data_IF_477691297988
#
_entry.id   IF_477691297988
#
_cell.length_a   1.000
_cell.length_b   1.000
_cell.length_c   1.000
_cell.angle_alpha   90.00
_cell.angle_beta   90.00
_cell.angle_gamma   90.00
#
_symmetry.space_group_name_H-M   'P 1'
#
loop_
_entity.id
_entity.type
_entity.pdbx_description
1 polymer ?
#
# COMPACT_ATOMS: atom_id res chain seq x y z
N UNK A 1 -16.63 -0.69 -21.04
CA UNK A 1 -14.97 -2.00 -20.89
C UNK A 1 -14.19 -1.56 -22.28
N UNK A 2 -15.35 -1.84 -23.43
CA UNK A 2 -14.58 -1.55 -24.60
C UNK A 2 -13.90 -0.73 -24.86
N UNK A 3 -14.75 1.01 -24.53
CA UNK A 3 -14.04 2.09 -25.14
C UNK A 3 -12.70 2.28 -24.30
N UNK A 4 -12.57 1.90 -22.84
CA UNK A 4 -11.49 1.91 -22.01
C UNK A 4 -10.53 1.45 -22.87
N UNK A 5 -10.76 -0.01 -23.17
CA UNK A 5 -9.97 -0.87 -23.84
C UNK A 5 -9.28 -0.31 -24.95
N UNK A 6 -10.31 0.19 -25.91
CA UNK A 6 -9.76 1.04 -27.23
C UNK A 6 -8.60 2.38 -26.59
N UNK A 7 -8.92 3.17 -25.62
CA UNK A 7 -8.41 3.96 -25.25
C UNK A 7 -6.50 3.82 -24.88
N UNK A 8 -6.89 2.91 -23.54
CA UNK A 8 -5.21 2.21 -23.16
C UNK A 8 -4.74 1.62 -24.01
N UNK A 9 -5.09 0.77 -25.50
CA UNK A 9 -4.89 0.43 -26.84
C UNK A 9 -4.13 1.85 -27.94
N UNK A 10 -4.70 2.51 -27.43
CA UNK A 10 -4.62 3.92 -28.32
C UNK A 10 -3.24 4.01 -27.52
N UNK A 11 -2.94 5.01 -26.33
CA UNK A 11 -2.14 5.64 -25.40
C UNK A 11 -0.55 4.50 -25.36
N UNK A 12 -1.10 3.04 -24.98
CA UNK A 12 -0.07 2.23 -24.91
C UNK A 12 0.86 1.77 -26.24
N UNK A 13 0.37 1.98 -27.02
CA UNK A 13 0.67 1.88 -28.41
C UNK A 13 0.29 -0.24 -28.58
N UNK A 14 -0.19 -0.63 -27.81
CA UNK A 14 -0.31 -1.95 -27.44
C UNK A 14 -1.80 -2.66 -26.87
N UNK A 15 -2.03 -3.99 -27.36
CA UNK A 15 -2.85 -4.15 -26.66
C UNK A 15 -2.47 -5.29 -24.99
N UNK A 16 -2.94 -4.24 -23.64
CA UNK A 16 -2.60 -4.88 -22.86
C UNK A 16 -3.95 -5.92 -22.25
N UNK A 17 -3.64 -6.74 -21.78
CA UNK A 17 -4.70 -7.83 -21.02
C UNK A 17 -4.12 -7.74 -20.07
N UNK A 18 -4.81 -6.53 -18.60
CA UNK A 18 -3.95 -6.59 -17.29
C UNK A 18 -4.44 -7.55 -16.75
N UNK A 19 -4.95 -8.74 -16.49
CA UNK A 19 -5.20 -9.51 -15.70
C UNK A 19 -4.09 -10.88 -16.27
N UNK A 20 -3.99 -10.96 -17.18
CA UNK A 20 -3.45 -12.24 -18.07
C UNK A 20 -2.02 -11.54 -18.29
N UNK A 21 -1.72 -10.33 -18.29
CA UNK A 21 -0.24 -9.78 -18.23
C UNK A 21 0.36 -10.17 -16.67
N UNK A 22 -0.32 -9.79 -15.25
CA UNK A 22 -0.14 -10.31 -14.32
C UNK A 22 0.23 -11.68 -14.02
N UNK A 23 -1.06 -12.68 -14.50
CA UNK A 23 -0.72 -13.85 -14.44
C UNK A 23 0.25 -14.64 -15.21
N UNK A 24 0.38 -14.15 -15.93
CA UNK A 24 1.82 -14.65 -16.90
C UNK A 24 3.08 -14.35 -16.56
N UNK A 25 2.96 -13.18 -16.51
CA UNK A 25 4.56 -12.48 -15.56
C UNK A 25 5.00 -13.00 -13.80
N UNK A 26 3.70 -13.09 -13.33
CA UNK A 26 4.51 -13.86 -11.67
C UNK A 26 3.81 -15.07 -11.89
N UNK A 27 3.41 -16.09 -12.45
CA UNK A 27 3.08 -17.55 -12.30
C UNK A 27 3.69 -18.22 -13.31
N UNK A 28 3.34 -17.94 -14.47
CA UNK A 28 3.68 -18.81 -15.68
C UNK A 28 5.43 -18.33 -16.38
N UNK A 29 5.98 -17.40 -16.22
CA UNK A 29 6.77 -16.94 -16.59
C UNK A 29 8.38 -16.71 -15.95
N UNK A 30 7.60 -16.69 -14.68
CA UNK A 30 8.44 -16.80 -13.58
C UNK A 30 9.65 -17.61 -13.92
N UNK A 31 10.84 -17.36 -13.88
CA UNK A 31 12.22 -18.10 -13.80
C UNK A 31 12.87 -17.52 -13.06
N UNK A 32 14.24 -18.31 -12.85
CA UNK A 32 15.33 -18.24 -12.13
C UNK A 32 16.13 -16.99 -12.11
N UNK A 33 16.39 -15.50 -11.77
CA UNK A 33 16.67 -14.35 -12.10
C UNK A 33 15.72 -13.82 -12.43
N UNK A 34 14.79 -13.59 -12.63
CA UNK A 34 13.39 -13.18 -13.52
C UNK A 34 11.93 -13.33 -12.78
N UNK A 35 11.35 -12.29 -12.56
CA UNK A 35 10.17 -12.03 -12.01
C UNK A 35 9.94 -11.86 -10.73
N UNK A 36 8.62 -12.40 -9.83
CA UNK A 36 8.59 -11.63 -8.57
C UNK A 36 9.61 -11.75 -7.54
N UNK A 37 10.06 -13.02 -7.32
CA UNK A 37 10.86 -13.32 -6.43
C UNK A 37 12.15 -12.45 -6.25
N UNK A 38 12.85 -11.80 -7.37
CA UNK A 38 14.08 -11.07 -7.22
C UNK A 38 13.45 -10.06 -6.63
N UNK A 39 12.72 -9.57 -5.76
CA UNK A 39 12.20 -8.95 -4.58
C UNK A 39 11.92 -9.34 -3.29
N UNK A 40 12.27 -10.53 -2.98
CA UNK A 40 12.17 -11.13 -1.95
C UNK A 40 11.23 -12.32 -1.83
N UNK A 41 10.98 -13.16 -0.51
CA UNK A 41 10.14 -13.86 -0.43
C UNK A 41 9.12 -13.95 0.95
N UNK A 42 8.11 -14.28 1.01
CA UNK A 42 7.49 -14.25 2.21
C UNK A 42 6.53 -15.76 2.71
N UNK A 43 6.30 -16.14 4.05
CA UNK A 43 5.84 -17.01 4.37
C UNK A 43 4.28 -17.52 4.06
N UNK A 44 4.03 -18.72 3.69
CA UNK A 44 2.08 -18.47 3.14
C UNK A 44 1.64 -17.95 4.54
N UNK A 45 1.55 -17.89 5.22
CA UNK A 45 0.40 -16.84 6.31
C UNK A 45 0.75 -15.54 6.10
N UNK A 46 1.54 -15.03 4.81
CA UNK A 46 1.59 -13.30 5.21
C UNK A 46 0.16 -12.62 4.69
N UNK A 47 -0.71 -13.13 3.71
CA UNK A 47 -2.14 -12.76 3.42
C UNK A 47 -3.22 -12.73 4.33
N UNK A 48 -2.83 -13.99 4.99
CA UNK A 48 -3.38 -13.96 6.37
C UNK A 48 -3.70 -12.49 7.09
N UNK A 49 -2.26 -12.79 7.47
CA UNK A 49 -1.28 -11.63 8.97
C UNK A 49 -2.37 -10.31 7.85
N UNK A 50 -1.60 -9.83 6.69
CA UNK A 50 -2.30 -8.70 5.92
C UNK A 50 -3.33 -7.99 6.17
N UNK A 51 -4.31 -8.84 5.54
CA UNK A 51 -5.75 -8.98 5.42
C UNK A 51 -6.56 -9.03 6.67
N UNK A 52 -5.94 -9.70 7.59
CA UNK A 52 -6.35 -9.44 9.34
C UNK A 52 -6.43 -8.14 9.62
N UNK A 53 -4.97 -7.23 9.46
CA UNK A 53 -4.35 -6.25 10.02
C UNK A 53 -5.47 -5.14 8.92
N UNK A 54 -5.66 -5.06 7.67
CA UNK A 54 -6.60 -4.36 6.90
C UNK A 54 -7.84 -4.59 7.19
N UNK A 55 -8.35 -5.69 7.36
CA UNK A 55 -10.13 -5.88 7.03
C UNK A 55 -10.37 -6.79 8.14
N UNK A 56 -9.70 -7.08 9.58
CA UNK A 56 -10.11 -7.57 10.77
C UNK A 56 -11.05 -8.52 10.79
N UNK A 57 -12.63 -8.86 11.56
CA UNK A 57 -13.22 -9.77 11.13
C UNK A 57 -13.92 -9.78 9.65
N UNK A 58 -13.84 -8.26 9.02
CA UNK A 58 -14.37 -8.66 8.10
C UNK A 58 -13.59 -9.68 6.79
N UNK A 59 -12.29 -9.74 6.87
CA UNK A 59 -11.54 -10.97 6.51
C UNK A 59 -12.13 -12.46 6.61
N UNK A 60 -12.39 -12.75 8.29
CA UNK A 60 -13.11 -13.85 8.49
C UNK A 60 -14.43 -14.24 8.22
N UNK A 61 -15.29 -13.38 8.01
CA UNK A 61 -16.49 -13.48 7.72
C UNK A 61 -16.11 -13.59 6.13
N UNK A 62 -15.64 -12.89 5.60
CA UNK A 62 -15.01 -13.04 3.85
C UNK A 62 -14.59 -15.15 3.45
N UNK A 63 -13.49 -15.35 4.29
CA UNK A 63 -13.76 -16.55 4.24
C UNK A 63 -14.36 -17.26 4.56
N UNK A 64 -15.63 -17.11 5.69
CA UNK A 64 -16.57 -17.90 5.92
C UNK A 64 -18.18 -17.99 4.87
N UNK A 65 -18.13 -16.79 4.00
CA UNK A 65 -18.99 -16.55 3.25
C UNK A 65 -19.56 -17.95 2.05
N UNK A 66 -18.91 -18.62 1.52
CA UNK A 66 -18.90 -19.51 0.65
C UNK A 66 -19.59 -20.97 1.93
N UNK A 67 -19.28 -21.60 2.28
CA UNK A 67 -19.10 -22.42 3.60
C UNK A 67 -20.66 -22.00 3.89
N UNK A 68 -20.62 -20.72 4.26
CA UNK A 68 -21.96 -20.22 5.07
C UNK A 68 -23.45 -20.60 3.66
N UNK A 69 -22.78 -19.79 2.47
CA UNK A 69 -23.64 -19.57 1.50
C UNK A 69 -24.29 -21.28 1.25
N UNK A 70 -23.23 -22.23 1.17
CA UNK A 70 -23.52 -23.97 1.11
C UNK A 70 -24.50 -24.18 2.36
N UNK A 71 -24.47 -23.85 3.21
CA UNK A 71 -24.91 -24.26 4.56
C UNK A 71 -26.39 -23.71 4.46
N UNK A 72 -26.67 -22.32 4.12
CA UNK A 72 -27.62 -21.67 3.61
C UNK A 72 -28.36 -22.47 2.61
N UNK A 73 -27.84 -22.12 2.14
CA UNK A 73 -28.91 -22.85 0.44
C UNK A 73 -28.87 -24.18 0.65
N UNK A 74 -28.25 -24.95 0.81
CA UNK A 74 -28.64 -26.28 1.04
C UNK A 74 -29.01 -27.42 1.72
N UNK A 75 -28.49 -26.97 2.87
CA UNK A 75 -29.22 -27.37 4.47
C UNK A 75 -30.05 -27.15 5.02
N UNK A 76 -29.92 -25.46 4.92
CA UNK A 76 -31.04 -24.80 5.81
C UNK A 76 -32.45 -24.72 4.64
N UNK A 77 -31.96 -25.51 3.09
CA UNK A 77 -33.29 -24.91 2.20
C UNK A 77 -33.66 -23.37 1.63
N UNK A 78 -32.93 -22.49 2.05
CA UNK A 78 -33.66 -20.83 2.13
C UNK A 78 -32.57 -20.44 1.20
N UNK A 79 -32.82 -20.90 -0.08
CA UNK A 79 -32.05 -19.43 -1.39
C UNK A 79 -31.84 -18.23 -1.61
N UNK A 80 -30.71 -17.71 -1.27
CA UNK A 80 -30.70 -16.78 -1.08
C UNK A 80 -30.72 -15.74 -2.58
N UNK A 81 -29.89 -16.50 -3.58
CA UNK A 81 -30.39 -15.87 -5.07
C UNK A 81 -31.25 -17.04 -5.55
N UNK A 82 -32.54 -16.45 -5.46
CA UNK A 82 -34.16 -16.90 -6.24
C UNK A 82 -33.55 -17.88 -7.36
N UNK A 83 -32.93 -16.62 -8.52
CA UNK A 83 -32.86 -17.32 -9.60
C UNK A 83 -32.50 -18.97 -10.01
N UNK A 84 -30.70 -18.58 -9.65
CA UNK A 84 -29.57 -20.12 -9.27
C UNK A 84 -28.42 -19.81 -8.44
N UNK A 85 -28.53 -20.95 -7.90
CA UNK A 85 -27.25 -21.28 -7.16
C UNK A 85 -25.98 -20.88 -7.40
N UNK A 86 -25.40 -20.97 -8.47
CA UNK A 86 -24.44 -21.22 -9.34
C UNK A 86 -24.41 -19.38 -9.64
N UNK A 87 -25.37 -18.55 -9.48
CA UNK A 87 -24.96 -17.51 -9.20
C UNK A 87 -23.97 -16.78 -7.89
N UNK A 88 -24.49 -17.28 -6.92
CA UNK A 88 -23.93 -17.26 -5.91
C UNK A 88 -22.27 -17.72 -5.60
N UNK A 89 -22.21 -18.80 -6.19
CA UNK A 89 -20.67 -19.15 -6.80
C UNK A 89 -20.06 -18.67 -7.28
N UNK A 90 -20.62 -17.82 -8.57
CA UNK A 90 -19.90 -17.40 -9.36
C UNK A 90 -19.59 -15.74 -9.09
N UNK A 91 -20.03 -15.26 -7.83
CA UNK A 91 -19.90 -14.18 -7.86
C UNK A 91 -18.57 -13.90 -6.45
N UNK A 92 -18.82 -14.82 -5.48
CA UNK A 92 -18.11 -15.67 -4.37
C UNK A 92 -16.92 -16.01 -4.36
N UNK A 93 -16.28 -16.85 -5.60
CA UNK A 93 -15.23 -17.52 -6.49
C UNK A 93 -13.95 -16.86 -6.80
N UNK A 94 -14.25 -15.63 -6.59
CA UNK A 94 -12.99 -14.61 -7.47
C UNK A 94 -12.03 -14.21 -6.12
N UNK A 95 -12.66 -13.75 -5.23
CA UNK A 95 -11.89 -13.93 -3.87
C UNK A 95 -10.82 -14.80 -3.91
N UNK A 96 -11.29 -16.16 -3.23
CA UNK A 96 -10.85 -17.54 -3.23
C UNK A 96 -9.80 -17.98 -4.19
N UNK A 97 -10.35 -17.45 -5.64
CA UNK A 97 -9.39 -18.18 -6.42
C UNK A 97 -7.79 -16.90 -6.46
N UNK A 98 -8.33 -15.88 -6.43
CA UNK A 98 -7.03 -14.76 -5.97
C UNK A 98 -6.24 -14.66 -5.08
N UNK A 99 -7.05 -15.19 -3.86
CA UNK A 99 -6.61 -15.19 -2.89
C UNK A 99 -5.50 -16.78 -2.82
N UNK A 100 -5.95 -17.86 -3.37
CA UNK A 100 -5.10 -19.39 -3.30
C UNK A 100 -4.05 -18.87 -4.36
N UNK A 101 -4.38 -18.25 -5.60
CA UNK A 101 -3.08 -18.40 -6.30
C UNK A 101 -2.19 -17.35 -5.86
N UNK A 102 -2.40 -16.31 -5.21
CA UNK A 102 -1.10 -15.75 -4.85
C UNK A 102 -0.79 -15.84 -3.45
N UNK A 103 -1.61 -16.71 -2.37
CA UNK A 103 -0.76 -17.52 -1.48
C UNK A 103 0.59 -18.67 -1.78
N UNK A 104 0.13 -19.14 -2.81
CA UNK A 104 0.92 -20.57 -3.41
C UNK A 104 2.11 -19.68 -4.06
N UNK A 105 1.98 -18.77 -4.25
CA UNK A 105 3.20 -18.16 -4.65
C UNK A 105 4.92 -17.52 -3.88
N UNK A 106 5.49 -18.14 -3.99
CA UNK A 106 7.03 -17.73 -2.73
C UNK A 106 7.04 -15.85 -3.00
N UNK A 107 7.04 -15.20 -3.91
CA UNK A 107 6.61 -13.87 -3.54
C UNK A 107 5.48 -13.01 -2.94
N UNK A 108 5.37 -12.15 -2.29
CA UNK A 108 4.10 -12.08 -1.77
C UNK A 108 4.15 -10.30 -1.17
N UNK A 109 3.23 -9.55 -2.13
CA UNK A 109 3.09 -7.75 -2.02
C UNK A 109 1.69 -7.86 -1.39
N UNK A 110 1.71 -6.59 -0.66
CA UNK A 110 0.15 -6.21 -0.09
C UNK A 110 -0.59 -5.70 -1.52
N UNK A 111 -0.09 -5.45 -2.48
CA UNK A 111 -0.47 -4.57 -3.35
C UNK A 111 -0.93 -5.54 -4.26
N UNK A 112 -0.94 -6.85 -4.47
CA UNK A 112 -1.07 -7.78 -5.17
C UNK A 112 -2.99 -8.22 -4.87
N UNK A 113 -3.25 -7.71 -3.61
CA UNK A 113 -4.77 -8.02 -3.03
C UNK A 113 -5.57 -6.63 -3.34
N UNK A 114 -4.71 -5.40 -3.60
CA UNK A 114 -5.46 -4.69 -3.85
C UNK A 114 -6.95 -5.13 -5.22
N UNK A 115 -6.66 -5.53 -6.27
CA UNK A 115 -7.76 -5.73 -7.46
C UNK A 115 -8.95 -6.56 -6.29
N UNK A 116 -8.67 -7.42 -5.69
CA UNK A 116 -9.62 -8.00 -5.03
C UNK A 116 -10.54 -7.58 -3.37
N UNK A 117 -9.68 -6.43 -3.19
CA UNK A 117 -10.62 -5.71 -1.93
C UNK A 117 -11.82 -5.92 -2.21
N UNK A 118 -12.53 -5.20 -3.64
CA UNK A 118 -14.18 -5.25 -3.33
C UNK A 118 -15.04 -6.99 -3.78
N UNK A 119 -14.11 -7.88 -3.96
CA UNK A 119 -14.65 -9.32 -3.67
C UNK A 119 -15.04 -9.47 -2.48
N UNK A 120 -13.69 -9.31 -2.02
CA UNK A 120 -13.79 -9.36 -0.36
C UNK A 120 -14.81 -8.75 0.39
N UNK A 121 -14.70 -7.39 -0.09
CA UNK A 121 -15.85 -6.73 0.61
C UNK A 121 -17.32 -7.41 0.50
N UNK A 122 -17.85 -7.43 -0.75
CA UNK A 122 -18.82 -8.52 -0.83
C UNK A 122 -18.56 -9.69 -0.52
N UNK A 123 -17.91 -10.52 -0.27
CA UNK A 123 -17.88 -11.92 0.50
C UNK A 123 -17.88 -11.79 1.41
N UNK A 124 -17.47 -10.55 2.61
CA UNK A 124 -17.90 -10.53 3.91
C UNK A 124 -19.19 -9.31 3.93
N UNK A 125 -19.90 -9.12 3.17
CA UNK A 125 -21.28 -8.38 3.01
C UNK A 125 -21.96 -9.55 3.01
N UNK A 126 -22.12 -10.61 2.21
CA UNK A 126 -23.11 -12.00 1.50
C UNK A 126 -22.78 -12.89 3.00
N UNK A 127 -21.59 -13.03 3.79
CA UNK A 127 -21.18 -13.86 5.12
C UNK A 127 -22.36 -13.22 6.13
N UNK A 128 -21.78 -11.85 6.14
CA UNK A 128 -22.61 -11.15 7.02
C UNK A 128 -24.11 -11.13 6.94
N UNK A 129 -24.61 -11.18 5.93
CA UNK A 129 -26.16 -10.96 5.53
C UNK A 129 -26.37 -12.22 6.21
N UNK A 130 -25.94 -13.32 6.04
CA UNK A 130 -26.33 -14.49 6.53
C UNK A 130 -26.51 -15.02 7.58
N UNK A 131 -25.24 -14.98 8.25
CA UNK A 131 -25.44 -14.91 9.90
C UNK A 131 -26.05 -13.86 10.47
N UNK A 132 -26.68 -12.92 10.02
CA UNK A 132 -27.45 -12.14 10.49
C UNK A 132 -28.27 -12.65 10.45
N UNK A 133 -28.89 -13.10 9.49
CA UNK A 133 -30.27 -13.82 8.71
C UNK A 133 -30.35 -14.99 9.91
N UNK A 134 -29.42 -15.62 10.21
CA UNK A 134 -29.59 -17.15 11.39
C UNK A 134 -29.68 -16.04 12.40
N UNK A 135 -28.76 -15.17 12.97
CA UNK A 135 -29.13 -14.49 14.29
C UNK A 135 -30.65 -13.80 14.50
N UNK A 136 -31.28 -13.52 13.55
CA UNK A 136 -32.63 -13.14 13.19
C UNK A 136 -33.77 -14.02 13.22
N UNK A 137 -33.31 -15.53 13.27
CA UNK A 137 -34.27 -16.14 13.18
C UNK A 137 -35.40 -16.41 14.87
N UNK A 138 -37.12 -16.97 14.27
CA UNK A 138 -38.09 -16.54 15.11
C UNK A 138 -38.44 -18.05 15.30
N UNK A 139 -37.63 -18.89 14.63
CA UNK A 139 -37.82 -20.37 14.60
C UNK A 139 -37.26 -20.81 16.22
N UNK A 140 -38.78 -21.44 17.32
CA UNK A 140 -38.67 -22.22 18.06
C UNK A 140 -37.54 -23.20 18.60
N UNK A 141 -37.61 -24.44 17.13
CA UNK A 141 -36.83 -25.25 17.02
C UNK A 141 -34.93 -25.15 17.08
N UNK A 142 -34.52 -23.77 17.12
CA UNK A 142 -33.22 -23.33 16.89
C UNK A 142 -33.14 -22.96 18.68
N UNK A 143 -31.62 -23.16 18.96
CA UNK A 143 -30.88 -22.96 19.96
C UNK A 143 -30.48 -21.32 20.30
N UNK A 144 -30.59 -20.44 19.44
CA UNK A 144 -30.47 -19.24 19.23
C UNK A 144 -31.67 -18.58 19.53
N UNK A 145 -32.85 -19.17 18.93
CA UNK A 145 -34.16 -18.14 19.67
C UNK A 145 -34.52 -18.52 20.94
N UNK A 146 -34.42 -19.45 21.63
CA UNK A 146 -33.64 -19.39 23.23
C UNK A 146 -33.53 -17.74 23.49
N UNK A 147 -32.37 -16.76 23.10
CA UNK A 147 -31.88 -15.88 23.42
C UNK A 147 -32.65 -14.76 22.65
N UNK A 148 -33.33 -13.64 24.04
CA UNK A 148 -34.28 -12.57 23.45
C UNK A 148 -33.08 -11.95 22.47
N UNK A 149 -34.50 -11.34 21.39
CA UNK A 149 -34.09 -10.86 19.80
C UNK A 149 -33.27 -9.42 20.68
N UNK A 150 -33.80 -8.94 21.11
CA UNK A 150 -32.94 -7.79 21.37
C UNK A 150 -31.52 -7.68 22.24
N UNK A 151 -31.25 -9.07 22.77
CA UNK A 151 -30.22 -9.16 23.26
C UNK A 151 -29.39 -9.50 22.49
N UNK A 152 -29.62 -10.56 21.64
CA UNK A 152 -28.70 -10.72 20.37
C UNK A 152 -28.71 -9.63 19.14
N UNK A 153 -29.56 -9.05 19.09
CA UNK A 153 -29.30 -7.27 18.44
C UNK A 153 -28.21 -6.71 18.99
N UNK A 154 -27.89 -7.01 20.08
CA UNK A 154 -27.14 -5.77 21.05
C UNK A 154 -25.90 -6.28 20.99
N UNK A 155 -25.32 -7.71 20.99
CA UNK A 155 -24.25 -8.34 21.06
C UNK A 155 -23.80 -8.14 18.90
N UNK A 156 -24.58 -8.66 18.24
CA UNK A 156 -24.16 -8.40 16.85
C UNK A 156 -23.89 -6.83 16.70
N UNK A 157 -24.84 -5.44 16.69
CA UNK A 157 -24.74 -4.32 16.73
C UNK A 157 -23.27 -4.13 17.14
N UNK A 158 -22.80 -4.46 18.95
CA UNK A 158 -21.71 -4.61 19.71
C UNK A 158 -20.55 -5.12 18.88
N UNK A 159 -19.99 -5.95 17.96
CA UNK A 159 -19.10 -6.44 17.27
C UNK A 159 -18.90 -5.76 15.81
N UNK A 160 -20.51 -5.20 15.08
CA UNK A 160 -20.21 -4.58 14.38
C UNK A 160 -19.47 -3.04 14.33
N UNK A 161 -19.78 -2.62 15.70
CA UNK A 161 -19.41 -1.09 16.03
C UNK A 161 -17.27 -1.47 16.70
N UNK A 162 -17.45 -2.49 17.22
CA UNK A 162 -16.18 -2.20 17.72
C UNK A 162 -14.99 -2.96 16.11
N UNK A 163 -15.82 -3.96 15.31
CA UNK A 163 -14.76 -4.52 13.90
C UNK A 163 -14.92 -2.47 13.28
N UNK A 164 -15.72 -1.12 13.18
CA UNK A 164 -15.69 -0.37 12.69
C UNK A 164 -14.19 0.64 13.77
N UNK A 165 -14.57 0.71 14.48
CA UNK A 165 -13.42 1.57 15.71
C UNK A 165 -12.01 1.05 15.32
N UNK A 166 -12.31 -0.70 15.87
CA UNK A 166 -10.82 -0.90 15.69
C UNK A 166 -9.82 -0.98 14.23
N UNK A 167 -11.17 -0.59 13.31
CA UNK A 167 -11.19 -0.26 11.96
C UNK A 167 -9.95 1.22 11.93
N UNK A 168 -11.59 2.08 12.51
CA UNK A 168 -10.54 3.87 12.56
C UNK A 168 -9.58 3.40 13.56
N UNK A 169 -8.84 2.79 14.72
CA UNK A 169 -8.10 3.06 15.84
C UNK A 169 -6.94 2.70 14.96
N UNK A 170 -7.09 2.05 13.91
CA UNK A 170 -5.64 1.60 13.24
C UNK A 170 -5.28 2.33 11.91
N UNK A 171 -6.51 3.00 11.38
CA UNK A 171 -6.21 4.16 9.96
C UNK A 171 -5.67 5.11 10.69
N UNK A 172 -6.63 5.56 12.26
CA UNK A 172 -5.60 6.60 12.86
C UNK A 172 -4.63 6.38 13.35
N UNK A 173 -3.85 4.99 13.56
CA UNK A 173 -2.47 5.15 13.86
C UNK A 173 -1.36 4.78 12.57
N UNK A 174 -1.91 5.05 11.55
CA UNK A 174 -1.39 4.69 10.00
C UNK A 174 -1.42 5.78 9.69
N UNK A 175 -2.20 6.70 9.89
CA UNK A 175 -2.08 8.36 9.64
C UNK A 175 -1.04 9.06 10.33
N UNK A 176 -0.91 8.83 11.86
CA UNK A 176 -0.09 9.83 12.38
C UNK A 176 1.28 8.90 12.55
N UNK A 177 1.10 7.75 12.45
CA UNK A 177 2.43 7.30 12.27
C UNK A 177 3.54 7.24 11.11
N UNK A 178 3.04 7.33 9.44
CA UNK A 178 3.73 6.96 8.87
C UNK A 178 3.26 8.56 7.58
N UNK A 179 2.68 9.07 7.66
CA UNK A 179 2.31 10.69 7.16
C UNK A 179 3.26 11.43 6.55
N UNK A 180 4.66 12.06 7.20
CA UNK A 180 5.58 12.60 6.84
C UNK A 180 6.01 12.82 5.52
N UNK A 181 6.00 11.45 4.88
CA UNK A 181 6.40 11.17 3.47
C UNK A 181 5.31 12.09 2.48
N UNK A 182 3.83 12.16 2.56
CA UNK A 182 2.83 12.61 2.04
C UNK A 182 2.79 14.38 2.12
N UNK A 183 2.95 14.99 3.28
CA UNK A 183 3.47 16.50 4.01
C UNK A 183 4.82 17.51 3.51
N UNK A 184 6.17 16.09 3.94
CA UNK A 184 7.18 17.07 4.13
C UNK A 184 7.41 18.33 2.34
N UNK A 185 6.96 17.44 1.46
CA UNK A 185 7.12 18.42 0.11
C UNK A 185 6.44 19.53 -0.09
N UNK A 186 5.19 20.13 1.22
CA UNK A 186 4.58 21.32 1.18
C UNK A 186 5.03 22.67 0.91
N UNK A 187 6.49 22.74 1.46
CA UNK A 187 7.10 24.13 1.42
C UNK A 187 7.64 24.24 -0.31
N UNK A 188 7.86 23.51 -0.81
CA UNK A 188 8.42 23.91 -2.02
C UNK A 188 7.47 24.56 -3.01
N UNK A 189 6.34 24.58 -2.88
CA UNK A 189 5.17 25.13 -3.24
C UNK A 189 5.45 27.13 -2.81
N UNK A 190 5.97 27.15 -1.57
CA UNK A 190 5.83 28.32 -1.36
C UNK A 190 6.77 29.36 -2.45
N UNK A 191 5.87 30.29 -2.53
CA UNK A 191 7.02 31.60 -3.55
C UNK A 191 8.40 31.55 -2.79
N UNK A 192 8.98 31.63 -3.94
CA UNK A 192 10.41 32.04 -3.39
C UNK A 192 11.24 30.73 -2.88
N UNK A 193 10.70 29.72 -2.69
CA UNK A 193 11.28 28.81 -2.43
C UNK A 193 12.06 27.76 -3.25
N UNK A 194 11.04 27.18 -3.97
CA UNK A 194 11.66 26.32 -5.64
C UNK A 194 11.55 26.76 -6.99
N UNK A 195 12.21 26.65 -7.93
CA UNK A 195 11.99 27.12 -9.36
C UNK A 195 12.05 26.38 -10.12
N UNK A 196 11.52 26.03 -11.34
CA UNK A 196 11.60 25.24 -12.65
C UNK A 196 12.90 25.32 -12.89
N UNK A 197 13.38 23.75 -12.90
CA UNK A 197 14.50 23.35 -13.11
C UNK A 197 15.44 22.95 -11.71
N UNK A 198 15.15 23.19 -10.85
CA UNK A 198 15.37 22.64 -9.46
C UNK A 198 15.24 21.07 -8.97
N UNK A 199 16.24 20.35 -8.76
CA UNK A 199 16.03 18.71 -8.50
C UNK A 199 15.58 18.52 -7.15
N UNK A 200 14.65 17.75 -6.82
CA UNK A 200 14.81 16.87 -5.62
C UNK A 200 15.44 15.96 -5.26
N UNK A 201 16.46 15.79 -4.50
CA UNK A 201 17.08 13.91 -4.06
C UNK A 201 16.50 13.65 -3.53
N UNK A 202 16.50 11.98 -3.72
CA UNK A 202 16.07 10.92 -2.74
C UNK A 202 17.14 10.17 -2.97
N UNK A 203 17.93 9.77 -1.53
CA UNK A 203 18.74 8.63 -1.39
C UNK A 203 17.86 7.66 -0.81
N UNK A 204 18.00 7.05 0.73
CA UNK A 204 17.88 6.06 1.16
C UNK A 204 16.30 6.07 1.10
N UNK A 205 15.67 7.10 1.14
CA UNK A 205 14.18 7.33 1.37
C UNK A 205 13.32 6.90 0.00
N UNK A 206 13.94 6.90 -1.29
CA UNK A 206 13.17 7.11 -2.77
C UNK A 206 12.55 6.57 -2.74
N UNK A 207 12.12 5.12 -1.80
CA UNK A 207 10.42 4.22 -2.06
C UNK A 207 9.24 4.59 -1.10
N UNK A 208 9.56 6.02 -0.45
CA UNK A 208 8.74 5.96 -0.06
C UNK A 208 8.21 7.79 -0.48
N UNK A 209 9.14 7.92 -1.69
CA UNK A 209 8.18 8.88 -2.68
C UNK A 209 7.38 8.66 -3.25
N UNK A 210 6.28 9.62 -3.05
CA UNK A 210 4.85 9.41 -3.31
C UNK A 210 4.33 9.49 -4.83
N UNK A 211 4.85 10.55 -5.51
CA UNK A 211 4.92 10.64 -6.61
C UNK A 211 5.43 12.00 -7.37
N UNK A 212 5.49 12.19 -8.37
CA UNK A 212 6.26 13.96 -8.84
C UNK A 212 5.01 14.95 -9.27
N UNK A 213 3.73 14.16 -9.06
CA UNK A 213 2.63 15.32 -8.70
C UNK A 213 2.33 15.99 -7.65
N UNK A 214 3.86 15.48 -6.85
CA UNK A 214 3.28 16.24 -5.09
C UNK A 214 4.82 17.34 -5.26
N UNK A 215 5.46 17.55 -6.52
CA UNK A 215 6.29 18.41 -6.60
C UNK A 215 5.56 19.38 -7.74
N UNK A 216 6.27 20.80 -7.44
CA UNK A 216 5.68 21.86 -8.46
C UNK A 216 5.90 21.78 -9.96
N UNK A 217 5.35 21.91 -10.69
CA UNK A 217 5.78 22.00 -12.46
C UNK A 217 6.71 22.50 -12.98
N UNK A 218 7.95 21.95 -13.27
CA UNK A 218 8.86 21.94 -13.41
C UNK A 218 10.37 21.55 -12.40
N UNK A 219 9.79 21.11 -11.09
CA UNK A 219 10.47 20.54 -10.54
C UNK A 219 10.78 19.28 -10.79
N UNK A 220 11.71 18.30 -10.47
CA UNK A 220 12.44 17.46 -10.76
C UNK A 220 12.51 16.57 -9.51
N UNK A 221 12.22 15.03 -9.29
CA UNK A 221 12.77 14.19 -8.63
C UNK A 221 13.86 13.56 -9.29
N UNK A 222 15.15 13.52 -8.35
CA UNK A 222 16.47 12.65 -8.69
C UNK A 222 16.82 12.22 -7.76
N UNK A 223 17.53 11.16 -8.64
CA UNK A 223 18.67 10.16 -7.11
C UNK A 223 19.42 9.94 -6.96
N UNK A 224 19.89 9.96 -5.88
CA UNK A 224 21.30 9.90 -5.68
C UNK A 224 21.74 8.61 -4.48
N UNK A 225 23.00 8.14 -5.26
CA UNK A 225 23.20 6.76 -5.04
C UNK A 225 23.26 6.52 -3.73
N UNK A 226 22.44 5.31 -3.28
CA UNK A 226 22.46 4.93 -1.69
C UNK A 226 23.00 3.49 -1.39
N UNK A 227 22.80 2.73 -0.53
CA UNK A 227 23.08 1.89 -0.46
C UNK A 227 22.43 0.65 -1.35
N UNK A 228 20.49 1.18 -1.74
CA UNK A 228 20.38 0.00 -2.80
C UNK A 228 21.17 0.34 -4.32
N UNK A 229 21.48 -1.14 -4.38
CA UNK A 229 22.13 -1.60 -5.48
C UNK A 229 21.15 -2.21 -6.44
N UNK A 230 19.45 -1.96 -6.88
CA UNK A 230 18.95 -2.63 -7.96
C UNK A 230 18.69 -1.43 -8.47
N UNK A 231 17.55 -1.89 -9.79
CA UNK A 231 16.91 -1.05 -10.65
C UNK A 231 16.11 0.39 -9.92
N UNK A 232 16.22 1.42 -10.42
CA UNK A 232 15.45 2.42 -9.82
C UNK A 232 14.90 3.30 -11.00
N UNK A 233 13.51 3.62 -10.34
CA UNK A 233 13.01 4.28 -11.66
C UNK A 233 13.58 5.17 -12.43
N UNK A 234 13.14 4.80 -14.01
CA UNK A 234 13.62 5.79 -15.25
C UNK A 234 12.35 6.72 -14.87
N UNK A 235 12.63 7.99 -15.64
CA UNK A 235 11.93 9.39 -15.81
C UNK A 235 11.59 8.84 -17.36
N UNK A 236 9.90 9.36 -17.16
CA UNK A 236 9.07 9.44 -18.60
C UNK A 236 9.21 10.40 -19.32
N UNK A 237 9.22 10.79 -20.53
CA UNK A 237 9.87 11.18 -21.49
C UNK A 237 8.39 12.46 -21.26
N UNK A 238 8.99 13.35 -21.08
CA UNK A 238 7.87 14.47 -21.26
C UNK A 238 6.76 14.81 -22.30
N UNK A 239 5.53 15.26 -21.99
CA UNK A 239 4.35 15.58 -23.30
C UNK A 239 5.21 16.77 -24.03
N UNK A 240 5.29 16.71 -25.45
CA UNK A 240 5.66 17.41 -26.57
C UNK A 240 6.97 17.96 -26.58
N UNK A 241 7.95 16.95 -25.64
CA UNK A 241 9.35 16.75 -26.15
C UNK A 241 9.70 15.64 -26.59
N UNK A 242 10.07 15.52 -28.36
CA UNK A 242 9.94 14.22 -29.38
C UNK A 242 9.02 13.75 -30.14
N UNK A 243 8.91 12.83 -29.79
CA UNK A 243 7.95 11.96 -31.09
C UNK A 243 6.67 11.49 -30.59
N UNK A 244 5.67 11.95 -31.22
CA UNK A 244 4.36 11.40 -31.08
C UNK A 244 3.86 11.99 -29.91
N UNK A 245 2.27 11.77 -29.62
CA UNK A 245 1.20 12.23 -28.93
C UNK A 245 1.89 11.52 -27.53
N UNK A 246 2.12 12.08 -26.30
CA UNK A 246 2.36 11.38 -24.59
C UNK A 246 3.56 10.49 -25.12
N UNK A 247 4.61 10.41 -25.54
CA UNK A 247 5.30 9.68 -25.31
C UNK A 247 5.42 8.73 -23.97
N UNK A 248 5.36 9.83 -22.77
CA UNK A 248 5.48 8.75 -21.19
C UNK A 248 4.75 7.95 -21.47
N UNK A 249 3.49 7.73 -22.10
CA UNK A 249 2.92 6.56 -22.12
C UNK A 249 2.92 5.06 -22.47
N UNK A 250 4.33 5.36 -23.76
CA UNK A 250 4.46 3.79 -24.03
C UNK A 250 5.88 3.81 -24.23
N UNK A 251 6.78 5.04 -24.56
CA UNK A 251 8.29 4.87 -24.28
C UNK A 251 8.87 4.47 -23.28
N UNK A 252 9.45 3.56 -23.08
CA UNK A 252 9.99 2.99 -21.80
C UNK A 252 11.21 3.57 -21.26
N UNK A 253 11.64 3.89 -20.59
CA UNK A 253 12.79 5.01 -20.15
C UNK A 253 13.79 4.32 -20.04
N UNK A 254 15.21 4.88 -20.72
CA UNK A 254 16.59 4.43 -21.00
C UNK A 254 16.95 3.23 -19.91
N UNK A 255 17.37 2.32 -19.66
CA UNK A 255 18.58 1.53 -19.29
C UNK A 255 17.75 0.43 -18.39
N UNK A 256 16.09 0.26 -18.44
CA UNK A 256 15.22 -0.33 -17.74
C UNK A 256 15.72 -1.93 -17.89
N UNK A 257 15.74 -2.93 -17.30
CA UNK A 257 15.79 -4.36 -17.08
C UNK A 257 14.75 -4.79 -16.50
N UNK A 258 14.53 -6.13 -17.04
CA UNK A 258 13.87 -7.56 -16.15
C UNK A 258 14.40 -8.33 -15.05
N UNK A 259 15.95 -7.65 -14.82
CA UNK A 259 16.42 -8.51 -13.63
C UNK A 259 16.89 -7.45 -12.12
N UNK A 260 15.99 -6.33 -12.38
CA UNK A 260 16.91 -5.61 -11.22
C UNK A 260 18.08 -5.41 -10.89
N UNK A 261 18.66 -5.27 -12.10
CA UNK A 261 20.28 -5.05 -12.24
C UNK A 261 20.35 -3.24 -12.37
N UNK A 262 21.42 -3.05 -11.06
CA UNK A 262 21.52 -1.52 -10.53
C UNK A 262 21.78 -0.79 -12.28
N UNK A 263 21.73 0.07 -12.62
CA UNK A 263 21.87 1.01 -13.53
C UNK A 263 22.46 2.83 -13.18
N UNK A 264 23.56 2.90 -13.55
CA UNK A 264 24.07 4.14 -12.90
C UNK A 264 24.06 5.15 -13.17
N UNK A 265 23.27 5.27 -14.77
CA UNK A 265 22.69 6.56 -15.27
C UNK A 265 21.11 7.25 -14.55
N UNK A 266 21.03 6.63 -13.36
CA UNK A 266 19.77 6.90 -12.61
C UNK A 266 20.07 7.54 -12.11
N UNK A 267 21.65 7.90 -11.41
CA UNK A 267 21.68 8.52 -10.32
C UNK A 267 22.21 10.27 -10.65
N UNK A 268 21.90 11.47 -9.54
CA UNK A 268 22.83 12.19 -10.06
C UNK A 268 23.69 12.35 -9.14
N UNK A 269 24.62 13.67 -9.02
CA UNK A 269 25.60 14.05 -8.54
C UNK A 269 24.98 15.14 -7.42
N UNK A 270 25.10 15.12 -6.43
CA UNK A 270 24.82 15.61 -5.07
C UNK A 270 24.92 16.93 -5.16
N UNK A 271 26.16 17.61 -5.88
CA UNK A 271 26.02 18.75 -6.63
C UNK A 271 25.01 19.34 -7.47
N UNK A 272 24.09 18.55 -8.18
CA UNK A 272 22.80 19.40 -8.87
C UNK A 272 21.61 19.05 -7.70
N UNK A 273 21.74 18.66 -6.76
CA UNK A 273 20.34 18.52 -5.46
C UNK A 273 20.37 20.47 -4.98
N UNK A 274 19.31 20.66 -5.17
CA UNK A 274 18.77 22.06 -4.84
C UNK A 274 18.13 22.12 -3.30
N UNK A 275 17.57 20.25 -3.76
CA UNK A 275 16.72 19.75 -2.11
C UNK A 275 17.02 18.11 -1.62
N UNK A 276 17.09 17.93 -0.49
CA UNK A 276 16.98 16.57 -0.22
C UNK A 276 16.17 16.33 0.70
N UNK A 277 16.03 14.96 0.28
CA UNK A 277 14.87 14.24 1.35
C UNK A 277 15.77 13.37 2.27
N UNK A 278 15.19 13.23 3.14
CA UNK A 278 16.20 12.33 4.33
C UNK A 278 15.38 12.10 5.49
N UNK A 279 15.96 10.87 5.96
CA UNK A 279 15.35 10.55 7.24
C UNK A 279 16.31 10.26 8.56
N UNK A 280 16.42 10.58 9.64
CA UNK A 280 16.79 10.34 10.77
C UNK A 280 16.34 9.34 11.85
N UNK A 281 16.60 8.17 12.34
CA UNK A 281 15.84 7.36 13.24
C UNK A 281 17.17 7.01 14.05
N UNK A 282 16.66 7.32 15.64
CA UNK A 282 18.03 7.10 16.20
C UNK A 282 18.18 5.68 16.17
N UNK A 283 17.48 4.45 15.97
CA UNK A 283 17.89 3.20 15.77
C UNK A 283 18.69 2.81 14.61
N UNK A 284 18.93 3.67 13.41
CA UNK A 284 19.76 3.29 12.37
C UNK A 284 20.99 4.53 12.32
N UNK A 285 22.33 3.55 12.19
CA UNK A 285 23.60 4.10 11.76
C UNK A 285 23.99 4.10 10.18
N UNK A 286 24.41 5.90 10.57
CA UNK A 286 25.01 6.32 8.83
C UNK A 286 25.78 5.80 8.14
N UNK A 287 25.70 5.24 6.87
CA UNK A 287 26.90 4.55 6.26
C UNK A 287 27.24 6.32 5.53
N UNK A 288 28.61 5.13 4.56
CA UNK A 288 29.10 6.22 3.84
C UNK A 288 28.08 6.60 2.49
N UNK A 289 27.73 5.78 1.83
CA UNK A 289 26.53 6.25 1.31
C UNK A 289 24.79 6.30 1.79
N UNK A 290 24.69 6.01 2.54
CA UNK A 290 23.89 6.99 3.41
C UNK A 290 24.15 7.45 4.72
N UNK A 291 24.14 9.03 4.50
CA UNK A 291 24.73 10.11 5.54
C UNK A 291 23.39 10.52 5.91
N UNK A 292 23.47 10.97 7.31
CA UNK A 292 22.89 11.68 8.31
C UNK A 292 22.81 13.52 7.46
N UNK A 293 21.84 13.60 6.48
CA UNK A 293 22.15 14.74 5.86
C UNK A 293 21.09 15.79 6.85
N UNK A 294 20.69 15.08 7.92
CA UNK A 294 19.49 16.31 8.58
C UNK A 294 20.55 16.97 9.64
N UNK A 295 21.84 16.38 9.89
CA UNK A 295 22.89 16.53 10.66
C UNK A 295 23.74 17.57 9.68
N UNK A 296 23.62 17.48 8.99
CA UNK A 296 25.19 18.67 7.98
C UNK A 296 24.15 20.28 7.58
N UNK A 297 24.25 20.46 8.49
CA UNK A 297 23.61 21.84 8.88
C UNK A 297 24.72 22.81 8.16
N UNK A 298 25.77 22.58 8.17
CA UNK A 298 26.48 23.90 7.10
C UNK A 298 26.26 23.56 5.39
N UNK A 299 25.67 22.53 4.88
CA UNK A 299 25.14 22.29 3.49
C UNK A 299 23.86 22.27 3.41
N UNK A 300 23.06 22.11 4.61
CA UNK A 300 21.61 21.36 4.24
C UNK A 300 20.51 22.52 5.34
N UNK A 301 19.59 23.08 5.09
CA UNK A 301 18.53 24.10 5.89
C UNK A 301 17.35 22.76 5.79
N UNK A 302 16.97 22.55 7.57
CA UNK A 302 15.49 22.03 7.30
C UNK A 302 14.64 23.24 6.89
N UNK A 303 13.42 22.54 6.01
CA UNK A 303 12.48 23.53 5.72
C UNK A 303 11.47 22.89 5.87
N UNK A 304 10.94 21.81 6.06
CA UNK A 304 10.33 20.90 7.20
C UNK A 304 10.81 19.63 7.38
N UNK A 305 10.22 19.36 8.45
CA UNK A 305 10.65 18.25 9.55
C UNK A 305 9.51 17.57 10.17
N UNK A 306 8.64 16.51 10.02
CA UNK A 306 7.90 15.58 10.32
C UNK A 306 8.08 14.33 10.98
N UNK A 307 7.45 14.28 12.53
CA UNK A 307 7.72 13.00 13.16
C UNK A 307 7.82 11.87 12.29
N UNK A 308 8.51 10.65 12.40
CA UNK A 308 7.99 9.38 11.52
C UNK A 308 8.09 8.18 12.25
N UNK A 309 7.48 7.49 12.12
CA UNK A 309 7.84 6.22 13.54
C UNK A 309 8.80 5.35 13.45
N UNK A 310 9.80 4.96 14.42
CA UNK A 310 10.84 3.93 14.08
C UNK A 310 10.24 2.87 14.61
N UNK A 311 10.09 1.80 13.33
CA UNK A 311 9.65 1.09 13.40
C UNK A 311 10.57 -0.11 13.72
N UNK A 312 11.73 0.09 13.96
CA UNK A 312 12.97 -1.44 14.86
C UNK A 312 12.37 -0.96 16.34
N UNK A 313 12.43 0.23 16.93
CA UNK A 313 12.08 0.30 18.39
C UNK A 313 10.67 0.08 19.13
N UNK A 314 10.06 0.57 17.84
CA UNK A 314 8.40 0.27 18.42
C UNK A 314 8.00 -0.82 18.24
N UNK A 315 6.94 -1.09 19.13
CA UNK A 315 6.36 -2.42 19.60
C UNK A 315 5.04 -2.77 18.03
N UNK A 316 5.02 -4.20 18.61
CA UNK A 316 3.86 -4.36 17.77
C UNK A 316 2.63 -3.36 17.55
N UNK A 317 2.04 -3.39 18.91
CA UNK A 317 1.02 -2.54 18.91
C UNK A 317 0.60 -1.48 18.98
N UNK A 318 2.05 -0.74 18.92
CA UNK A 318 2.24 0.87 18.54
C UNK A 318 2.16 1.05 16.99
N UNK A 319 2.82 -0.33 16.03
CA UNK A 319 2.90 -0.09 14.41
C UNK A 319 1.31 -0.34 13.99
N UNK A 320 0.71 -1.39 14.88
CA UNK A 320 -0.48 -1.78 13.97
C UNK A 320 -1.63 -0.74 14.39
N UNK A 321 -1.57 0.11 15.40
CA UNK A 321 -2.32 0.82 15.46
C UNK A 321 -2.12 2.12 16.65
N UNK A 322 -3.29 3.08 16.86
CA UNK A 322 -2.88 4.49 17.35
C UNK A 322 -2.54 4.00 18.87
N UNK A 323 -1.55 5.10 19.54
CA UNK A 323 -1.03 4.76 21.09
C UNK A 323 -1.36 6.17 21.90
N UNK A 324 -1.81 6.19 22.53
CA UNK A 324 -1.57 8.16 23.24
C UNK A 324 -0.32 7.89 23.66
N UNK A 325 0.37 9.14 23.60
CA UNK A 325 1.67 9.41 24.25
C UNK A 325 1.52 9.55 25.92
N UNK A 326 0.80 9.09 26.26
CA UNK A 326 0.14 9.23 28.04
C UNK A 326 1.50 8.55 29.02
N UNK A 327 2.03 9.64 30.09
CA UNK A 327 3.07 9.07 31.02
C UNK A 327 2.93 8.34 31.46
N UNK A 328 1.62 7.53 31.90
CA UNK A 328 1.40 6.62 32.74
C UNK A 328 1.90 5.11 31.88
N UNK A 329 1.63 5.13 30.56
CA UNK A 329 1.69 4.22 29.86
C UNK A 329 3.34 4.40 29.87
N UNK A 330 4.00 2.36 30.07
CA UNK A 330 5.14 2.03 29.93
C UNK A 330 5.50 2.27 28.44
N UNK A 331 7.01 3.07 29.05
CA UNK A 331 7.93 3.69 27.20
C UNK A 331 8.25 2.38 26.55
N UNK A 332 7.99 1.05 26.97
CA UNK A 332 8.19 -0.10 26.02
C UNK A 332 6.97 -0.48 24.96
N UNK A 333 5.61 0.38 25.44
CA UNK A 333 4.14 0.48 24.62
C UNK A 333 4.27 1.96 23.79
N UNK A 334 5.04 2.49 24.39
CA UNK A 334 4.78 4.21 23.58
C UNK A 334 5.50 3.97 22.21
N UNK A 335 4.85 5.34 21.24
CA UNK A 335 5.37 4.89 19.78
C UNK A 335 7.04 5.43 19.95
N UNK A 336 7.96 4.70 18.92
CA UNK A 336 9.52 5.94 19.15
C UNK A 336 9.28 6.42 17.76
N UNK A 337 9.69 7.40 17.74
CA UNK A 337 9.92 8.52 16.28
C UNK A 337 11.29 8.98 16.46
N UNK A 338 11.60 9.09 14.77
CA UNK A 338 12.55 9.26 14.48
C UNK A 338 12.10 10.79 13.43
N UNK A 339 12.87 11.32 12.55
CA UNK A 339 12.56 13.03 11.88
C UNK A 339 12.62 12.35 10.19
N UNK A 340 11.52 12.63 9.84
CA UNK A 340 11.42 13.01 8.17
C UNK A 340 11.73 13.91 7.38
N UNK A 341 12.41 14.66 6.83
CA UNK A 341 12.65 15.72 6.42
C UNK A 341 13.00 16.07 4.98
N UNK A 342 12.47 18.07 4.69
CA UNK A 342 12.33 18.00 3.28
C UNK A 342 13.64 19.07 3.26
N UNK A 343 14.94 19.46 3.41
CA UNK A 343 16.18 20.07 3.17
C UNK A 343 16.37 20.73 1.69
N UNK A 344 16.34 22.08 2.30
CA UNK A 344 17.12 23.10 1.25
C UNK A 344 18.65 22.93 1.25
N UNK A 345 19.09 23.34 -0.71
CA UNK A 345 20.62 23.49 0.11
C UNK A 345 20.74 25.31 0.57
N UNK A 346 21.83 25.15 1.55
CA UNK A 346 22.15 26.14 1.77
C UNK A 346 22.93 27.21 0.22
N UNK A 347 22.42 28.25 0.13
CA UNK A 347 23.83 29.27 -0.76
C UNK A 347 24.71 29.62 -0.21
N UNK A 348 25.82 29.41 -0.78
CA UNK A 348 27.07 29.41 -0.64
C UNK A 348 27.09 31.04 -0.44
N UNK A 349 27.48 31.17 1.28
CA UNK A 349 27.91 32.80 1.14
C UNK A 349 29.21 33.49 0.78
N UNK A 350 28.54 33.75 -0.65
CA UNK A 350 29.75 35.13 -1.46
C UNK A 350 30.31 35.88 -1.02
#
# INVERSE_FOLDING_TARGET
LVLQFCFDAFFYRRVAIVPYNIVWYNVIAAREGKGPDIYGTEPWHFYARNLLLNFNIWFIIALAAMPLYFVHTFVLRQPIFKQSYLRGVFFLTPFYLWLAIFTLQPHKEERFMYPIYPALSFNAALGAHILLTWLGTSNPRSLIAMIPAKLRLFFAALCFIAAVDFGLWRTFGMITAYNAPLSVYAPLREPGVSQPGDNVCLGKEWYRFPSSYHLPAGVNAKFVKSEFSGLLPGDFSQAGSGFGLYPGAWLIPSGMNDENIEDPSKYTELSHCSFMVDSSFPSTEPSALEPNYINQTETWEKLSCEPFLDASRTGTIGRIGWIPDWDFIPTKYRRQWGEYCLLGRRKSSS
#
